data_IF_386868907414
#
_entry.id   IF_386868907414
#
_cell.length_a   1.000
_cell.length_b   1.000
_cell.length_c   1.000
_cell.angle_alpha   90.00
_cell.angle_beta   90.00
_cell.angle_gamma   90.00
#
_symmetry.space_group_name_H-M   'P 1'
#
loop_
_entity.id
_entity.type
_entity.pdbx_description
1 polymer ?
#
# COMPACT_ATOMS: atom_id res chain seq x y z
N UNK A 1 -10.44 -3.21 -5.65
CA UNK A 1 -9.98 -3.58 -4.33
C UNK A 1 -9.67 -5.23 -4.20
N UNK A 2 -8.73 -5.10 -4.20
CA UNK A 2 -8.51 -7.16 -3.81
C UNK A 2 -8.46 -7.81 -2.58
N UNK A 3 -8.67 -7.52 -1.99
CA UNK A 3 -9.49 -7.36 -0.45
C UNK A 3 -10.74 -7.01 -0.14
N UNK A 4 -11.47 -8.27 -0.24
CA UNK A 4 -13.10 -8.38 -0.27
C UNK A 4 -13.75 -8.31 1.27
N UNK A 5 -12.35 -8.98 1.96
CA UNK A 5 -12.63 -8.45 3.61
C UNK A 5 -13.10 -6.72 3.70
N UNK A 6 -12.32 -5.95 3.16
CA UNK A 6 -12.25 -4.59 3.06
C UNK A 6 -13.20 -3.58 2.47
N UNK A 7 -14.07 -4.23 1.43
CA UNK A 7 -15.39 -4.48 1.06
C UNK A 7 -16.18 -4.22 1.63
N UNK A 8 -16.39 -5.52 2.76
CA UNK A 8 -17.35 -5.71 3.19
C UNK A 8 -17.40 -4.78 4.72
N UNK A 9 -16.04 -4.40 5.03
CA UNK A 9 -15.94 -3.69 6.17
C UNK A 9 -16.71 -2.15 5.53
N UNK A 10 -16.27 -1.49 4.78
CA UNK A 10 -17.09 -0.40 4.04
C UNK A 10 -18.12 -0.24 3.74
N UNK A 11 -18.62 -1.07 3.49
CA UNK A 11 -20.57 -1.66 3.33
C UNK A 11 -20.92 -1.64 4.87
N UNK A 12 -20.17 -2.76 5.61
CA UNK A 12 -21.14 -3.64 7.10
C UNK A 12 -20.75 -2.58 8.29
N UNK A 13 -19.70 -2.00 8.33
CA UNK A 13 -18.40 -1.64 9.62
C UNK A 13 -19.97 -0.47 10.59
N UNK A 14 -19.66 -1.13 11.40
CA UNK A 14 -20.38 0.02 12.75
C UNK A 14 -19.52 0.52 13.28
N UNK A 15 -19.91 1.89 14.52
CA UNK A 15 -18.94 2.83 15.08
C UNK A 15 -18.15 2.10 16.18
N UNK A 16 -18.46 0.49 16.46
CA UNK A 16 -17.64 -0.27 17.10
C UNK A 16 -16.25 -0.65 16.60
N UNK A 17 -16.24 -0.91 15.18
CA UNK A 17 -14.94 -1.63 14.40
C UNK A 17 -13.85 -0.84 14.51
N UNK A 18 -12.59 -1.22 14.88
CA UNK A 18 -10.99 -0.59 15.35
C UNK A 18 -11.15 0.76 14.26
N UNK A 19 -11.08 0.00 12.65
CA UNK A 19 -10.88 1.10 11.45
C UNK A 19 -12.28 2.13 11.24
N UNK A 20 -13.40 1.30 12.40
CA UNK A 20 -14.42 2.47 11.87
C UNK A 20 -14.14 4.45 11.33
N UNK A 21 -12.57 4.56 11.41
CA UNK A 21 -13.00 6.33 11.50
C UNK A 21 -12.01 6.34 10.31
N UNK A 22 -11.81 5.50 9.52
CA UNK A 22 -11.45 5.23 7.98
C UNK A 22 -12.27 4.73 7.13
N UNK A 23 -13.16 4.52 7.48
CA UNK A 23 -13.99 3.59 6.72
C UNK A 23 -15.46 5.21 6.66
N UNK A 24 -15.37 6.12 7.97
CA UNK A 24 -16.26 7.09 8.00
C UNK A 24 -15.44 7.91 6.99
N UNK A 25 -14.40 8.32 6.94
CA UNK A 25 -13.70 9.41 6.06
C UNK A 25 -13.94 8.72 4.83
N UNK A 26 -13.65 7.47 4.06
CA UNK A 26 -13.87 7.00 3.18
C UNK A 26 -15.63 6.57 2.34
N UNK A 27 -16.57 6.84 3.39
CA UNK A 27 -17.99 7.03 3.25
C UNK A 27 -18.29 8.48 2.85
N UNK A 28 -17.58 9.58 3.54
CA UNK A 28 -17.84 10.93 3.42
C UNK A 28 -17.18 11.28 2.21
N UNK A 29 -15.84 10.64 1.75
CA UNK A 29 -15.11 10.54 0.59
C UNK A 29 -16.25 10.23 -0.83
N UNK A 30 -16.87 9.58 -0.89
CA UNK A 30 -17.44 8.63 -1.88
C UNK A 30 -18.89 9.69 -1.83
N UNK A 31 -19.39 10.17 -1.14
CA UNK A 31 -20.91 11.23 -1.14
C UNK A 31 -20.46 12.24 -1.80
N UNK A 32 -18.81 12.55 -2.12
CA UNK A 32 -18.55 13.73 -3.02
C UNK A 32 -19.62 14.04 -4.26
N UNK A 33 -18.97 15.50 -4.66
CA UNK A 33 -19.65 15.46 -6.06
C UNK A 33 -19.00 14.58 -7.43
N UNK A 34 -18.98 13.18 -7.12
CA UNK A 34 -17.91 12.23 -8.29
C UNK A 34 -19.12 10.90 -8.01
N UNK A 35 -19.07 10.46 -8.68
CA UNK A 35 -19.71 9.21 -9.26
C UNK A 35 -18.74 7.72 -8.36
N UNK A 36 -18.47 7.78 -7.46
CA UNK A 36 -17.67 6.38 -6.94
C UNK A 36 -18.43 4.95 -6.80
N UNK A 37 -17.50 3.85 -7.73
CA UNK A 37 -17.69 2.69 -7.02
C UNK A 37 -16.74 2.09 -6.92
N UNK A 38 -16.95 0.74 -5.55
CA UNK A 38 -15.82 -0.01 -5.13
C UNK A 38 -16.17 -1.31 -5.21
N UNK A 39 -15.34 -2.11 -6.26
CA UNK A 39 -15.28 -3.49 -6.39
C UNK A 39 -14.38 -4.12 -6.33
N UNK A 40 -14.52 -5.47 -5.78
CA UNK A 40 -13.80 -6.56 -5.92
C UNK A 40 -12.78 -6.76 -7.13
N UNK A 41 -11.92 -6.78 -7.29
CA UNK A 41 -10.97 -7.75 -8.48
C UNK A 41 -9.88 -8.25 -8.23
N UNK A 42 -9.24 -9.12 -9.11
CA UNK A 42 -8.45 -10.21 -8.64
C UNK A 42 -6.95 -9.56 -7.92
N UNK A 43 -6.32 -10.26 -7.30
CA UNK A 43 -5.12 -9.32 -7.42
C UNK A 43 -4.17 -9.10 -8.48
N UNK A 44 -4.29 -9.53 -9.75
CA UNK A 44 -3.50 -9.94 -10.86
C UNK A 44 -3.78 -8.48 -11.26
N UNK A 45 -5.32 -8.06 -11.65
CA UNK A 45 -5.50 -7.02 -11.77
C UNK A 45 -5.33 -5.84 -11.32
N UNK A 46 -5.04 -5.92 -9.57
CA UNK A 46 -4.29 -4.90 -8.86
C UNK A 46 -2.38 -4.76 -9.08
N UNK A 47 -1.79 -5.67 -9.71
CA UNK A 47 -0.69 -5.71 -9.77
C UNK A 47 -0.11 -4.06 -9.34
N UNK A 48 -0.12 -3.33 -10.38
CA UNK A 48 0.46 -1.84 -10.48
C UNK A 48 0.61 -0.88 -8.99
N UNK A 49 -0.82 -1.16 -8.47
CA UNK A 49 -1.25 -0.85 -7.66
C UNK A 49 -0.17 -1.54 -6.12
N UNK A 50 -0.44 -2.77 -5.95
CA UNK A 50 0.10 -3.95 -5.24
C UNK A 50 1.74 -3.25 -5.31
N UNK A 51 2.29 -3.20 -6.54
CA UNK A 51 3.60 -2.88 -6.67
C UNK A 51 4.15 -1.57 -6.24
N UNK A 52 3.40 -0.25 -6.36
CA UNK A 52 3.02 0.80 -5.99
C UNK A 52 3.70 0.78 -4.38
N UNK A 53 2.43 0.16 -3.63
CA UNK A 53 2.51 0.01 -2.40
C UNK A 53 3.90 -0.54 -1.74
N UNK A 54 4.11 -1.85 -2.36
CA UNK A 54 5.38 -2.51 -2.01
C UNK A 54 6.92 -1.95 -1.63
N UNK A 55 6.58 -0.70 -2.81
CA UNK A 55 7.75 0.03 -3.60
C UNK A 55 8.07 1.28 -2.54
N UNK A 56 6.81 1.80 -1.86
CA UNK A 56 6.48 2.83 -1.38
C UNK A 56 7.36 2.56 0.63
N UNK A 57 6.43 1.20 0.96
CA UNK A 57 6.84 0.94 2.04
C UNK A 57 8.69 0.56 1.87
N UNK A 58 9.15 -0.12 1.05
CA UNK A 58 10.41 -0.17 0.99
C UNK A 58 11.36 1.33 0.73
N UNK A 59 10.77 2.15 -0.04
CA UNK A 59 11.13 3.24 -0.27
C UNK A 59 11.26 4.09 1.61
N UNK A 60 10.40 4.02 2.05
CA UNK A 60 10.29 4.18 3.71
C UNK A 60 11.34 3.96 4.27
N UNK A 61 11.67 2.55 4.22
CA UNK A 61 12.56 2.05 5.17
C UNK A 61 13.87 2.52 4.77
N UNK A 62 14.33 2.79 3.24
CA UNK A 62 15.53 3.19 2.84
C UNK A 62 16.01 4.71 3.34
N UNK A 63 15.20 5.32 3.45
CA UNK A 63 15.07 6.59 3.48
C UNK A 63 15.80 6.75 5.10
N UNK A 64 15.92 5.83 5.95
CA UNK A 64 16.89 6.10 7.02
C UNK A 64 17.89 5.44 7.35
N UNK A 65 18.96 5.54 6.30
CA UNK A 65 20.56 4.94 5.99
C UNK A 65 21.45 6.46 5.09
N UNK A 66 20.66 7.29 5.25
CA UNK A 66 21.87 8.37 4.35
C UNK A 66 22.37 9.44 5.25
N UNK A 67 22.72 9.00 6.23
CA UNK A 67 23.61 9.42 7.50
C UNK A 67 24.95 8.84 7.86
N UNK A 68 25.33 8.20 6.82
CA UNK A 68 26.72 7.51 7.19
C UNK A 68 27.36 7.12 5.81
N UNK A 69 28.69 8.20 5.86
CA UNK A 69 29.93 8.12 4.10
C UNK A 69 30.77 7.66 4.75
N UNK A 70 30.43 6.34 4.63
CA UNK A 70 31.55 5.19 4.59
C UNK A 70 32.14 4.24 3.26
N UNK A 71 33.28 4.05 2.88
CA UNK A 71 33.29 3.80 1.65
C UNK A 71 33.18 2.32 1.75
N UNK A 72 32.17 1.79 0.71
CA UNK A 72 31.85 0.53 0.31
C UNK A 72 33.01 -0.14 0.17
N UNK A 73 33.49 -1.45 0.89
CA UNK A 73 34.74 -2.12 0.34
C UNK A 73 34.49 -2.87 -0.93
N UNK A 74 35.55 -2.87 -1.95
CA UNK A 74 35.44 -3.75 -3.22
C UNK A 74 34.40 -4.90 -3.63
N UNK A 75 34.22 -4.96 -4.97
CA UNK A 75 33.38 -5.95 -5.24
C UNK A 75 34.67 -6.62 -6.07
N UNK A 76 34.92 -7.64 -4.79
CA UNK A 76 35.47 -8.81 -5.38
C UNK A 76 35.30 -10.03 -5.03
N UNK A 77 35.50 -11.31 -5.84
CA UNK A 77 34.78 -12.62 -6.37
C UNK A 77 33.47 -12.64 -7.30
N UNK A 78 33.46 -13.26 -8.12
CA UNK A 78 34.23 -13.97 -8.99
C UNK A 78 33.92 -14.10 -10.52
N UNK A 79 34.80 -13.49 -11.55
CA UNK A 79 34.71 -13.39 -12.94
C UNK A 79 36.11 -13.85 -13.31
N UNK A 80 36.64 -14.91 -13.31
CA UNK A 80 37.78 -15.43 -14.27
C UNK A 80 37.93 -16.76 -14.11
N UNK A 81 37.63 -17.20 -15.38
CA UNK A 81 37.73 -18.69 -15.91
C UNK A 81 37.52 -19.64 -15.65
#
# INVERSE_FOLDING_TARGET
MDSRAAIQIIEAATNTHPHYHIVLQLRRMMQRNWEVRIEHIYREGNIVADFLASTADRACFTGRDSSDSGPRPAVAALTSL
#
